data_IF_911760300429
#
_entry.id   IF_911760300429
#
_cell.length_a   1.000
_cell.length_b   1.000
_cell.length_c   1.000
_cell.angle_alpha   90.00
_cell.angle_beta   90.00
_cell.angle_gamma   90.00
#
_symmetry.space_group_name_H-M   'P 1'
#
loop_
_entity.id
_entity.type
_entity.pdbx_description
1 polymer ?
#
# COMPACT_ATOMS: atom_id res chain seq x y z
N UNK A 1 -7.39 43.03 -25.05
CA UNK A 1 -7.98 42.28 -24.12
C UNK A 1 -8.51 41.34 -24.45
N UNK A 2 -8.89 40.41 -25.44
CA UNK A 2 -9.36 39.18 -25.86
C UNK A 2 -8.19 38.50 -26.07
N UNK A 3 -7.34 38.53 -26.68
CA UNK A 3 -5.65 37.89 -27.20
C UNK A 3 -5.14 37.83 -25.55
N UNK A 4 -5.04 38.33 -24.66
CA UNK A 4 -4.41 38.05 -23.27
C UNK A 4 -5.53 37.09 -22.24
N UNK A 5 -6.46 37.25 -22.53
CA UNK A 5 -7.39 36.16 -21.57
C UNK A 5 -7.25 34.96 -22.56
N UNK A 6 -7.15 34.51 -23.66
CA UNK A 6 -6.80 33.46 -24.42
C UNK A 6 -5.79 32.90 -24.23
N UNK A 7 -4.68 33.73 -23.88
CA UNK A 7 -2.80 33.42 -23.61
C UNK A 7 -3.05 32.55 -22.36
N UNK A 8 -3.91 33.32 -21.36
CA UNK A 8 -3.60 32.84 -19.65
C UNK A 8 -4.39 32.13 -19.84
N UNK A 9 -5.41 31.64 -20.34
CA UNK A 9 -6.26 30.18 -20.32
C UNK A 9 -4.99 29.15 -20.52
N UNK A 10 -4.53 29.30 -21.54
CA UNK A 10 -3.47 28.12 -22.44
C UNK A 10 -2.23 27.97 -21.53
N UNK A 11 -1.62 29.36 -20.60
CA UNK A 11 -0.84 28.93 -19.86
C UNK A 11 -1.10 27.68 -19.00
N UNK A 12 -2.41 28.54 -18.14
CA UNK A 12 -3.07 27.68 -16.89
C UNK A 12 -3.01 26.37 -17.26
N UNK A 13 -3.57 25.81 -18.65
CA UNK A 13 -3.91 24.41 -18.71
C UNK A 13 -2.56 23.51 -19.03
N UNK A 14 -1.82 24.53 -19.56
CA UNK A 14 -0.47 23.98 -19.61
C UNK A 14 0.46 23.13 -18.23
N UNK A 15 0.04 24.49 -17.10
CA UNK A 15 0.61 24.26 -16.17
C UNK A 15 -0.08 23.18 -15.46
N UNK A 16 -1.40 22.81 -15.17
CA UNK A 16 -2.03 21.87 -15.08
C UNK A 16 -1.82 20.47 -15.17
N UNK A 17 -1.57 20.21 -17.05
CA UNK A 17 -0.90 19.26 -17.27
C UNK A 17 0.33 19.28 -16.91
N UNK A 18 1.67 19.77 -16.88
CA UNK A 18 3.12 19.64 -16.41
C UNK A 18 2.85 18.99 -14.81
N UNK A 19 1.77 19.74 -13.98
CA UNK A 19 1.70 19.12 -12.38
C UNK A 19 1.00 17.98 -12.53
N UNK A 20 0.17 17.17 -13.14
CA UNK A 20 -0.76 15.80 -13.83
C UNK A 20 0.48 14.97 -14.01
N UNK A 21 1.48 15.32 -15.07
CA UNK A 21 2.26 14.39 -15.77
C UNK A 21 3.39 14.13 -14.33
N UNK A 22 3.56 15.10 -13.63
CA UNK A 22 5.16 15.67 -12.42
C UNK A 22 4.06 14.24 -11.51
N UNK A 23 3.08 14.43 -10.99
CA UNK A 23 2.37 13.96 -9.66
C UNK A 23 2.38 11.93 -10.29
N UNK A 24 1.91 12.00 -12.07
CA UNK A 24 2.39 10.87 -12.26
C UNK A 24 3.52 10.10 -12.22
N UNK A 25 4.30 10.45 -12.47
CA UNK A 25 5.99 10.64 -12.33
C UNK A 25 6.51 10.02 -11.27
N UNK A 26 6.16 11.08 -10.36
CA UNK A 26 6.39 11.03 -9.10
C UNK A 26 5.94 9.78 -8.59
N UNK A 27 4.81 9.31 -8.50
CA UNK A 27 3.74 8.36 -8.15
C UNK A 27 4.58 6.93 -8.85
N UNK A 28 4.66 6.92 -10.06
CA UNK A 28 6.08 5.69 -10.42
C UNK A 28 7.46 5.72 -10.00
N UNK A 29 7.96 6.56 -9.63
CA UNK A 29 9.52 6.83 -9.26
C UNK A 29 9.33 6.06 -7.37
N UNK A 30 8.01 6.97 -6.87
CA UNK A 30 7.81 6.09 -5.37
C UNK A 30 7.95 4.88 -5.32
N UNK A 31 6.77 4.68 -6.55
CA UNK A 31 6.35 2.75 -6.34
C UNK A 31 7.48 2.53 -6.62
N UNK A 32 8.54 2.43 -7.32
CA UNK A 32 9.80 1.34 -7.63
C UNK A 32 10.98 1.94 -6.81
N UNK A 33 10.60 2.99 -5.78
CA UNK A 33 11.85 3.37 -4.95
C UNK A 33 11.62 2.23 -3.66
N UNK A 34 10.36 2.51 -3.28
CA UNK A 34 9.75 1.67 -2.03
C UNK A 34 9.17 0.49 -2.49
N UNK A 35 9.79 0.01 -4.13
CA UNK A 35 8.78 -1.45 -4.03
C UNK A 35 7.19 -1.56 -3.30
N UNK A 36 6.72 -0.26 -3.29
CA UNK A 36 5.49 -0.10 -2.91
C UNK A 36 4.05 0.53 -4.44
N UNK A 37 4.14 -0.56 -4.86
CA UNK A 37 3.27 0.05 -6.47
C UNK A 37 1.65 0.52 -5.58
N UNK A 38 1.41 0.09 -5.02
CA UNK A 38 0.05 1.18 -4.77
C UNK A 38 0.44 2.44 -3.78
N UNK A 39 1.04 2.71 -3.52
CA UNK A 39 1.55 4.23 -3.52
C UNK A 39 1.75 4.82 -4.67
N UNK A 40 2.36 3.75 -5.54
CA UNK A 40 2.89 4.66 -6.92
C UNK A 40 1.72 4.58 -8.14
N UNK A 41 0.59 3.75 -7.16
CA UNK A 41 -0.51 3.66 -7.81
C UNK A 41 -1.84 4.46 -7.83
N UNK A 42 -1.58 5.10 -6.15
CA UNK A 42 -2.73 5.72 -5.61
C UNK A 42 -2.21 7.36 -5.87
N UNK A 43 -0.50 7.44 -6.17
CA UNK A 43 -0.52 8.59 -6.42
C UNK A 43 -0.64 8.61 -8.06
N UNK A 44 -0.49 7.94 -8.85
CA UNK A 44 -0.80 7.80 -10.00
C UNK A 44 -2.34 8.00 -10.25
N UNK A 45 -3.72 7.52 -9.82
CA UNK A 45 -4.85 7.69 -9.76
C UNK A 45 -5.47 8.78 -9.59
N UNK A 46 -4.45 9.95 -8.88
CA UNK A 46 -5.29 11.23 -8.58
C UNK A 46 -4.95 12.19 -9.68
N UNK A 47 -3.92 11.35 -10.43
CA UNK A 47 -3.15 12.40 -12.08
C UNK A 47 -4.04 11.75 -13.27
N UNK A 48 -4.02 10.47 -12.80
CA UNK A 48 -5.16 9.51 -14.36
C UNK A 48 -6.06 10.48 -15.10
N UNK A 49 -7.23 11.33 -14.29
CA UNK A 49 -8.19 11.69 -14.84
C UNK A 49 -7.71 13.16 -15.62
N UNK A 50 -6.72 14.27 -14.80
CA UNK A 50 -6.04 15.06 -15.25
C UNK A 50 -5.51 14.27 -16.51
N UNK A 51 -5.11 13.30 -16.64
CA UNK A 51 -4.57 12.87 -18.18
C UNK A 51 -5.80 12.94 -18.99
N UNK A 52 -6.66 11.65 -18.83
CA UNK A 52 -7.60 10.98 -19.10
C UNK A 52 -8.75 12.14 -20.21
N UNK A 53 -8.57 13.05 -19.36
CA UNK A 53 -9.50 14.69 -19.95
C UNK A 53 -8.73 15.49 -20.81
N UNK A 54 -7.74 15.10 -21.07
CA UNK A 54 -7.09 15.61 -22.29
C UNK A 54 -7.70 15.20 -23.75
N UNK A 55 -7.95 15.80 -24.59
CA UNK A 55 -8.67 15.60 -25.90
C UNK A 55 -7.87 14.71 -26.64
N UNK A 56 -6.64 14.24 -26.46
CA UNK A 56 -5.10 13.12 -27.16
C UNK A 56 -4.41 12.64 -26.29
N UNK A 57 -5.70 12.35 -24.83
CA UNK A 57 -5.12 10.83 -23.93
C UNK A 57 -4.81 9.66 -24.52
N UNK A 58 -5.46 9.43 -26.09
CA UNK A 58 -5.06 8.31 -26.66
C UNK A 58 -4.31 8.35 -27.37
N UNK A 59 -3.34 9.42 -27.47
CA UNK A 59 -2.07 9.77 -28.33
C UNK A 59 -0.79 9.31 -27.28
N UNK A 60 -0.72 8.82 -26.15
CA UNK A 60 0.11 8.34 -25.00
C UNK A 60 0.38 6.64 -25.83
N UNK A 61 1.36 7.01 -26.41
CA UNK A 61 2.39 5.59 -27.49
C UNK A 61 3.46 5.42 -26.31
N UNK A 62 3.57 4.17 -26.05
CA UNK A 62 4.65 3.71 -25.32
C UNK A 62 5.71 3.71 -26.04
N UNK A 63 6.35 4.96 -26.23
CA UNK A 63 7.90 5.00 -26.57
C UNK A 63 8.94 4.54 -26.03
N UNK A 64 9.54 3.64 -25.73
CA UNK A 64 10.42 2.75 -25.52
C UNK A 64 11.75 3.50 -24.44
N UNK A 65 11.74 4.90 -25.19
CA UNK A 65 13.08 6.16 -24.77
C UNK A 65 12.94 7.68 -24.71
N UNK A 66 11.04 7.82 -24.61
CA UNK A 66 10.44 8.93 -24.80
C UNK A 66 9.39 9.45 -24.03
N UNK A 67 9.70 9.37 -22.31
CA UNK A 67 8.61 10.02 -21.44
C UNK A 67 8.59 11.17 -21.75
N UNK A 68 9.77 11.82 -21.97
CA UNK A 68 9.78 13.63 -21.91
C UNK A 68 8.85 14.32 -23.53
N UNK A 69 8.85 13.16 -24.44
CA UNK A 69 8.42 13.58 -25.46
C UNK A 69 7.12 13.28 -26.04
N UNK A 70 6.06 12.98 -25.62
CA UNK A 70 4.97 13.23 -24.82
C UNK A 70 4.36 14.51 -25.17
N UNK A 71 4.52 15.03 -23.80
CA UNK A 71 4.14 16.03 -23.22
C UNK A 71 4.35 17.45 -24.26
N UNK A 72 5.48 17.17 -25.02
CA UNK A 72 6.34 18.47 -26.14
C UNK A 72 5.50 18.61 -27.23
N UNK A 73 4.81 16.92 -27.83
CA UNK A 73 4.27 16.72 -29.08
C UNK A 73 2.98 17.08 -28.99
N UNK A 74 2.44 16.36 -27.93
CA UNK A 74 0.82 16.65 -27.62
C UNK A 74 0.49 18.24 -27.15
N UNK A 75 1.41 18.87 -26.63
CA UNK A 75 1.83 20.36 -26.36
C UNK A 75 1.43 21.47 -28.00
N UNK A 76 2.65 20.62 -29.13
CA UNK A 76 2.68 21.47 -29.99
C UNK A 76 1.33 20.95 -30.84
N UNK A 77 0.77 19.76 -30.75
CA UNK A 77 -0.40 19.90 -31.59
C UNK A 77 -1.70 20.18 -31.07
N UNK A 78 -1.83 20.51 -29.54
CA UNK A 78 -2.77 21.63 -28.50
C UNK A 78 -3.19 22.93 -29.55
N UNK A 79 -1.46 23.74 -29.23
CA UNK A 79 -1.31 24.86 -29.95
C UNK A 79 -1.89 25.02 -31.00
N UNK A 80 -1.44 23.70 -32.06
CA UNK A 80 -1.92 24.37 -33.77
C UNK A 80 -3.90 23.58 -33.39
N UNK A 81 -4.04 22.98 -32.58
CA UNK A 81 -5.62 22.86 -32.76
C UNK A 81 -6.51 23.94 -32.44
N UNK A 82 -5.79 24.39 -31.45
CA UNK A 82 -6.58 25.74 -30.67
C UNK A 82 -6.38 27.05 -31.56
N UNK A 83 -5.08 26.75 -32.46
CA UNK A 83 -4.97 28.09 -33.18
C UNK A 83 -5.81 27.93 -34.78
N UNK A 84 -5.98 26.64 -35.03
CA UNK A 84 -7.20 26.30 -36.28
C UNK A 84 -8.27 26.51 -35.83
N UNK A 85 -8.99 26.00 -34.57
CA UNK A 85 -10.33 26.30 -34.25
C UNK A 85 -10.58 27.50 -34.01
N UNK A 86 -9.89 28.46 -33.35
CA UNK A 86 -9.88 29.56 -33.01
C UNK A 86 -10.15 31.02 -34.48
N UNK A 87 -9.78 30.25 -35.23
CA UNK A 87 -10.07 31.54 -36.67
C UNK A 87 -11.42 31.40 -37.10
N UNK A 88 -12.46 30.17 -36.54
CA UNK A 88 -13.41 29.81 -37.18
C UNK A 88 -14.45 30.42 -36.44
N UNK A 89 -15.48 31.23 -37.25
CA UNK A 89 -16.86 31.53 -36.56
C UNK A 89 -17.40 30.61 -35.41
N UNK A 90 -17.63 29.65 -35.93
CA UNK A 90 -18.55 28.56 -35.28
C UNK A 90 -18.70 28.99 -33.68
N UNK A 91 -20.01 28.73 -33.37
CA UNK A 91 -20.43 28.15 -31.98
C UNK A 91 -19.02 27.01 -31.24
N UNK A 92 -18.05 27.36 -30.98
CA UNK A 92 -16.99 26.35 -30.92
C UNK A 92 -17.59 24.80 -30.84
N UNK A 93 -17.11 24.05 -31.26
CA UNK A 93 -17.09 22.81 -31.09
C UNK A 93 -16.18 22.93 -29.39
N UNK A 94 -16.23 23.43 -28.88
CA UNK A 94 -15.23 24.17 -27.58
C UNK A 94 -16.17 23.77 -26.86
N UNK A 95 -17.09 25.36 -26.50
CA UNK A 95 -18.07 25.11 -26.13
C UNK A 95 -19.60 24.03 -25.91
N UNK A 96 -19.14 23.34 -26.79
CA UNK A 96 -20.27 22.18 -27.00
C UNK A 96 -19.54 20.91 -26.40
N UNK A 97 -18.00 21.30 -26.78
CA UNK A 97 -17.40 19.94 -25.37
C UNK A 97 -17.40 20.38 -24.66
N UNK A 98 -17.16 21.69 -23.64
CA UNK A 98 -16.62 21.94 -22.55
C UNK A 98 -18.40 22.18 -21.49
N UNK A 99 -19.73 22.30 -22.14
CA UNK A 99 -20.94 21.92 -21.59
C UNK A 99 -21.03 20.55 -21.50
N UNK A 100 -20.99 19.72 -22.30
CA UNK A 100 -21.00 18.37 -22.09
C UNK A 100 -19.76 17.83 -21.55
N UNK A 101 -18.54 18.41 -21.13
CA UNK A 101 -17.21 17.45 -20.92
C UNK A 101 -17.13 18.51 -19.31
N UNK A 102 -18.24 19.33 -18.99
CA UNK A 102 -18.68 20.38 -17.63
C UNK A 102 -18.90 18.54 -16.72
N UNK A 103 -20.00 18.26 -17.28
CA UNK A 103 -20.81 16.62 -16.61
C UNK A 103 -20.28 16.01 -16.37
N UNK A 104 -19.12 15.12 -17.70
CA UNK A 104 -18.59 14.35 -17.28
C UNK A 104 -17.23 14.39 -16.87
N UNK A 105 -16.70 15.32 -16.35
CA UNK A 105 -15.53 15.64 -15.43
C UNK A 105 -15.86 15.66 -14.35
N UNK A 106 -16.64 16.51 -14.11
CA UNK A 106 -17.70 16.33 -12.75
C UNK A 106 -17.50 14.49 -12.11
N UNK A 107 -17.99 13.53 -13.49
CA UNK A 107 -18.17 11.59 -13.35
C UNK A 107 -17.39 11.25 -13.18
N UNK A 108 -16.36 11.71 -14.41
CA UNK A 108 -15.01 10.89 -14.18
C UNK A 108 -14.24 11.28 -13.20
N UNK A 109 -13.68 12.68 -12.28
CA UNK A 109 -13.67 12.89 -11.42
C UNK A 109 -13.91 12.29 -9.99
N UNK A 110 -14.98 11.84 -10.16
CA UNK A 110 -15.82 11.38 -9.00
C UNK A 110 -15.60 9.80 -8.99
N UNK A 111 -16.04 9.16 -10.07
CA UNK A 111 -15.32 7.66 -10.36
C UNK A 111 -13.80 7.37 -10.19
N UNK A 112 -13.15 8.16 -10.30
CA UNK A 112 -11.98 7.99 -9.86
C UNK A 112 -11.20 8.19 -8.67
N UNK A 113 -11.91 9.07 -7.69
CA UNK A 113 -11.81 9.62 -6.47
C UNK A 113 -12.45 8.27 -5.24
N UNK A 114 -13.59 7.88 -5.95
CA UNK A 114 -14.62 6.17 -5.59
C UNK A 114 -13.24 5.26 -5.81
N UNK A 115 -12.54 5.13 -7.16
CA UNK A 115 -11.44 3.83 -7.07
C UNK A 115 -10.64 3.98 -6.21
N UNK A 116 -9.78 5.29 -6.20
CA UNK A 116 -8.75 5.78 -5.19
C UNK A 116 -8.89 5.78 -3.41
N UNK A 117 -10.44 6.08 -2.74
CA UNK A 117 -10.48 6.07 -1.93
C UNK A 117 -10.77 4.58 -1.95
N UNK A 118 -11.16 3.51 -2.25
CA UNK A 118 -11.56 2.21 -2.32
C UNK A 118 -10.46 1.54 -2.40
N UNK A 119 -9.28 1.86 -3.05
CA UNK A 119 -8.08 1.10 -3.25
C UNK A 119 -7.49 1.40 -2.24
N UNK A 120 -7.20 2.84 -1.12
CA UNK A 120 -6.64 3.47 -0.33
C UNK A 120 -7.40 2.14 0.69
N UNK A 121 -8.49 1.95 0.62
CA UNK A 121 -9.43 1.28 1.99
C UNK A 121 -9.15 -0.22 2.19
N UNK A 122 -9.18 -0.67 0.90
CA UNK A 122 -8.61 -1.79 0.60
C UNK A 122 -7.32 -2.22 0.88
N UNK A 123 -6.28 -1.20 0.51
CA UNK A 123 -5.40 -0.99 0.80
C UNK A 123 -4.59 -1.60 2.40
N UNK A 124 -5.67 -1.02 2.65
CA UNK A 124 -5.47 -0.91 4.34
C UNK A 124 -6.19 -2.12 4.83
N UNK A 125 -6.91 -2.43 4.44
CA UNK A 125 -7.87 -3.78 4.86
C UNK A 125 -6.84 -5.45 4.70
N UNK A 126 -6.44 -4.92 3.42
CA UNK A 126 -5.55 -6.21 3.08
C UNK A 126 -4.36 -6.09 3.16
N UNK A 127 -3.78 -4.90 3.96
CA UNK A 127 -2.39 -4.67 4.12
C UNK A 127 -1.21 -4.79 3.03
N UNK A 128 -1.78 -4.24 2.12
CA UNK A 128 -0.84 -4.25 0.57
C UNK A 128 -0.02 -3.62 0.22
N UNK A 129 0.97 -3.70 0.18
CA UNK A 129 2.23 -5.07 -0.15
C UNK A 129 2.24 -5.79 1.43
N UNK A 130 2.25 -6.92 1.39
CA UNK A 130 2.47 -7.84 2.89
C UNK A 130 3.68 -8.63 2.84
N UNK A 131 4.77 -7.14 2.80
CA UNK A 131 6.30 -8.08 2.52
C UNK A 131 7.29 -7.31 3.15
N UNK A 132 7.57 -8.21 4.50
CA UNK A 132 9.26 -8.69 4.81
C UNK A 132 9.17 -9.67 4.93
N UNK A 133 9.90 -10.65 4.00
CA UNK A 133 9.79 -12.26 4.52
C UNK A 133 10.93 -11.80 5.38
N UNK A 134 10.79 -12.86 6.38
CA UNK A 134 12.35 -13.30 7.23
C UNK A 134 12.06 -12.62 8.53
N UNK A 135 12.97 -12.14 9.14
CA UNK A 135 12.38 -12.24 10.63
C UNK A 135 12.28 -11.00 11.17
N UNK A 136 11.22 -10.61 12.72
CA UNK A 136 11.05 -9.32 12.89
C UNK A 136 12.61 -8.89 13.36
N UNK A 137 12.21 -7.50 13.73
CA UNK A 137 13.93 -6.76 13.69
C UNK A 137 13.71 -6.62 15.46
N UNK A 138 13.52 -7.61 16.49
CA UNK A 138 13.52 -7.82 17.49
C UNK A 138 14.44 -8.79 18.09
N UNK A 139 15.73 -7.88 18.56
CA UNK A 139 17.05 -8.68 18.76
C UNK A 139 16.86 -9.91 19.40
N UNK A 140 15.78 -10.01 20.62
CA UNK A 140 15.73 -11.34 21.13
C UNK A 140 15.04 -12.39 20.01
N UNK A 141 14.46 -12.23 19.35
CA UNK A 141 13.39 -13.01 18.15
C UNK A 141 14.89 -13.51 17.27
N UNK A 142 15.75 -12.28 16.71
CA UNK A 142 16.19 -12.96 15.40
C UNK A 142 18.07 -13.82 16.32
N UNK A 143 18.07 -13.52 17.57
CA UNK A 143 19.25 -14.17 17.90
C UNK A 143 18.27 -15.75 18.48
N UNK A 144 16.84 -15.82 18.57
CA UNK A 144 16.59 -17.02 18.61
C UNK A 144 15.81 -17.78 17.56
N UNK A 145 16.30 -17.53 16.49
CA UNK A 145 15.56 -17.72 15.51
C UNK A 145 16.97 -18.13 14.33
N UNK A 146 17.90 -17.59 14.52
CA UNK A 146 19.58 -17.88 14.37
C UNK A 146 19.27 -19.25 14.52
N UNK A 147 19.79 -19.60 15.69
CA UNK A 147 19.58 -20.90 16.05
C UNK A 147 18.69 -22.23 15.73
N UNK A 148 17.74 -21.85 14.95
CA UNK A 148 17.17 -22.78 14.20
C UNK A 148 16.58 -22.90 12.80
N UNK A 149 17.47 -21.83 12.31
CA UNK A 149 17.70 -21.69 10.92
C UNK A 149 18.28 -23.17 10.17
N UNK A 150 17.83 -23.05 8.67
CA UNK A 150 16.54 -22.08 8.48
C UNK A 150 14.92 -22.28 8.43
N UNK A 151 14.27 -21.10 8.63
CA UNK A 151 12.79 -20.97 8.98
C UNK A 151 12.53 -20.72 7.21
N UNK A 152 11.96 -21.57 6.80
CA UNK A 152 11.11 -21.62 5.29
C UNK A 152 9.47 -20.70 5.47
N UNK A 153 9.51 -19.44 4.55
CA UNK A 153 7.53 -19.64 4.29
C UNK A 153 7.72 -18.12 5.72
N UNK A 154 8.52 -17.48 6.08
CA UNK A 154 7.99 -16.34 7.32
C UNK A 154 7.90 -14.84 6.82
N UNK A 155 7.25 -15.09 7.37
CA UNK A 155 6.17 -13.65 7.17
C UNK A 155 6.37 -12.74 8.47
N UNK A 156 6.61 -11.09 8.29
CA UNK A 156 6.54 -10.60 9.68
C UNK A 156 5.79 -9.17 9.27
N UNK A 157 5.22 -8.34 10.25
CA UNK A 157 4.41 -7.35 9.95
C UNK A 157 4.44 -6.52 11.50
N UNK A 158 5.32 -5.20 11.42
CA UNK A 158 5.42 -4.14 12.62
C UNK A 158 4.08 -3.38 12.60
N UNK A 159 3.77 -3.35 13.64
CA UNK A 159 2.65 -2.46 13.58
C UNK A 159 2.89 -0.97 14.63
N UNK A 160 3.83 -1.25 14.79
CA UNK A 160 4.70 0.27 15.41
C UNK A 160 6.12 -0.04 15.78
N UNK A 161 6.61 0.74 16.03
CA UNK A 161 8.43 0.39 16.92
C UNK A 161 8.81 2.24 16.68
N UNK A 162 8.71 2.50 17.97
CA UNK A 162 9.44 4.01 18.33
C UNK A 162 10.21 3.91 19.68
N UNK A 163 9.43 3.80 20.61
CA UNK A 163 10.01 3.59 21.83
C UNK A 163 9.79 2.03 22.13
N UNK A 164 7.93 1.44 22.50
CA UNK A 164 8.06 0.05 22.00
C UNK A 164 7.67 -0.34 20.95
N UNK A 165 7.96 -1.22 20.31
CA UNK A 165 7.61 -1.99 19.15
C UNK A 165 7.05 -3.29 18.85
N UNK A 166 6.16 -3.40 18.20
CA UNK A 166 5.05 -5.08 18.21
C UNK A 166 5.57 -5.41 16.89
N UNK A 167 5.13 -6.58 16.62
CA UNK A 167 5.22 -7.33 15.34
C UNK A 167 4.14 -8.81 15.54
N UNK A 168 3.80 -9.14 14.51
CA UNK A 168 3.28 -10.35 13.94
C UNK A 168 4.00 -10.82 13.21
N UNK A 169 4.24 -12.25 13.42
CA UNK A 169 5.27 -13.17 12.77
C UNK A 169 4.71 -14.67 12.70
N UNK A 170 4.80 -14.83 11.20
CA UNK A 170 4.15 -16.39 11.21
C UNK A 170 5.44 -16.88 10.37
N UNK A 171 5.64 -18.21 10.63
CA UNK A 171 6.78 -19.33 10.49
C UNK A 171 6.06 -20.58 10.31
N UNK A 172 6.73 -21.22 9.10
CA UNK A 172 6.63 -22.56 8.99
C UNK A 172 7.63 -23.69 9.95
N UNK A 173 7.02 -24.07 11.23
CA UNK A 173 7.97 -24.88 12.27
C UNK A 173 7.48 -26.06 12.13
N UNK A 174 8.64 -27.07 12.20
CA UNK A 174 8.21 -28.83 12.25
C UNK A 174 8.14 -28.44 14.22
N UNK A 175 8.49 -29.48 14.81
CA UNK A 175 7.86 -29.90 16.43
C UNK A 175 9.29 -29.68 16.94
N UNK A 176 10.42 -29.99 16.08
CA UNK A 176 12.13 -29.40 16.83
C UNK A 176 12.33 -28.30 16.70
N UNK A 177 12.44 -27.39 15.83
CA UNK A 177 12.54 -26.20 15.83
C UNK A 177 11.12 -25.10 16.27
N UNK A 178 9.95 -25.57 17.00
CA UNK A 178 9.13 -25.02 17.73
C UNK A 178 9.42 -25.35 19.07
N UNK A 179 9.85 -26.66 19.70
CA UNK A 179 10.55 -26.74 20.73
C UNK A 179 11.70 -25.91 21.17
N UNK A 180 13.08 -26.05 20.08
CA UNK A 180 14.08 -24.93 20.07
C UNK A 180 13.48 -23.87 20.21
N UNK A 181 12.54 -23.08 19.93
CA UNK A 181 12.05 -21.67 19.61
C UNK A 181 11.46 -21.42 20.91
N UNK A 182 10.52 -21.95 21.19
CA UNK A 182 9.82 -22.27 23.00
C UNK A 182 11.16 -21.88 23.70
N UNK A 183 12.44 -22.93 24.07
CA UNK A 183 13.05 -22.87 25.00
C UNK A 183 13.26 -21.91 25.13
N UNK A 184 13.90 -21.21 23.59
CA UNK A 184 14.85 -20.15 23.48
C UNK A 184 14.24 -18.91 24.32
N UNK A 185 12.91 -18.70 23.80
CA UNK A 185 12.02 -17.32 24.11
C UNK A 185 11.09 -17.54 25.38
N UNK A 186 11.46 -18.60 26.48
CA UNK A 186 10.81 -18.80 27.47
C UNK A 186 9.28 -18.96 27.81
N UNK A 187 8.87 -19.52 26.02
CA UNK A 187 7.11 -19.83 26.12
C UNK A 187 6.93 -20.73 26.79
N UNK A 188 5.83 -20.42 27.62
CA UNK A 188 4.87 -21.89 28.47
C UNK A 188 3.66 -22.05 27.80
N UNK A 189 3.06 -22.94 27.78
CA UNK A 189 1.57 -23.81 27.92
C UNK A 189 0.64 -22.34 28.20
N UNK A 190 -0.08 -21.74 27.54
CA UNK A 190 -1.57 -21.34 28.23
C UNK A 190 -2.46 -21.23 27.30
N UNK A 191 -3.46 -21.76 28.73
CA UNK A 191 -4.79 -22.05 28.58
C UNK A 191 -5.65 -20.34 28.72
N UNK A 192 -6.89 -20.44 28.08
CA UNK A 192 -7.90 -19.71 28.41
C UNK A 192 -8.05 -18.76 27.13
N UNK A 193 -7.14 -18.68 25.74
CA UNK A 193 -7.27 -17.88 24.93
C UNK A 193 -8.72 -18.18 23.85
N UNK A 194 -9.77 -17.34 23.55
CA UNK A 194 -10.94 -17.70 23.01
C UNK A 194 -10.53 -17.16 21.46
N UNK A 195 -11.69 -17.86 20.52
CA UNK A 195 -11.38 -17.12 18.82
C UNK A 195 -11.70 -15.11 19.26
N UNK A 196 -12.44 -15.04 19.99
CA UNK A 196 -12.81 -13.53 20.43
C UNK A 196 -11.59 -13.15 21.22
N UNK A 197 -10.33 -13.26 21.06
CA UNK A 197 -9.48 -12.83 22.07
C UNK A 197 -8.32 -11.88 20.81
N UNK A 198 -8.07 -10.40 21.41
CA UNK A 198 -7.07 -9.77 20.29
C UNK A 198 -5.94 -10.58 18.99
N UNK A 199 -5.40 -11.21 19.84
CA UNK A 199 -4.23 -12.05 19.17
C UNK A 199 -5.38 -12.71 17.67
N UNK A 200 -6.47 -13.31 17.65
CA UNK A 200 -6.91 -14.16 16.40
C UNK A 200 -7.65 -12.94 15.92
N UNK A 201 -7.99 -11.68 15.98
CA UNK A 201 -8.54 -10.75 15.52
C UNK A 201 -7.55 -9.51 15.03
N UNK A 202 -5.84 -9.96 14.89
CA UNK A 202 -4.92 -8.69 14.22
C UNK A 202 -5.05 -8.80 13.14
N UNK A 203 -5.06 -7.47 11.90
CA UNK A 203 -4.81 -7.38 10.66
C UNK A 203 -2.96 -7.89 11.35
N UNK A 204 -2.25 -8.15 9.71
CA UNK A 204 -2.91 -8.21 8.69
C UNK A 204 -3.69 -9.58 8.06
N UNK A 205 -4.23 -9.06 6.77
CA UNK A 205 -5.20 -10.60 6.35
C UNK A 205 -4.74 -11.68 6.54
N UNK A 206 -2.97 -12.08 6.68
CA UNK A 206 -2.64 -13.31 6.16
C UNK A 206 -2.19 -13.89 7.85
N UNK A 207 -2.60 -12.87 8.60
CA UNK A 207 -2.65 -13.06 10.21
C UNK A 207 -3.95 -13.93 10.44
N UNK A 208 -3.93 -15.10 10.36
CA UNK A 208 -5.30 -16.14 10.15
C UNK A 208 -4.75 -17.31 11.44
N UNK A 209 -4.39 -17.04 12.56
CA UNK A 209 -4.58 -17.67 13.58
C UNK A 209 -5.78 -18.81 13.73
N UNK A 210 -6.06 -19.81 13.33
CA UNK A 210 -7.22 -20.96 13.31
C UNK A 210 -6.94 -21.69 14.97
N UNK A 211 -7.79 -22.10 15.63
CA UNK A 211 -7.71 -22.84 16.83
C UNK A 211 -8.57 -24.47 16.17
N UNK A 212 -7.66 -25.01 15.20
CA UNK A 212 -7.35 -26.22 15.40
C UNK A 212 -7.53 -27.41 16.33
N UNK A 213 -8.32 -28.58 16.12
CA UNK A 213 -7.89 -29.74 17.05
C UNK A 213 -6.65 -29.84 16.97
N UNK A 214 -6.00 -29.84 18.42
CA UNK A 214 -4.96 -30.23 18.47
C UNK A 214 -3.70 -28.77 18.15
N UNK A 215 -4.04 -27.66 17.65
CA UNK A 215 -3.46 -26.17 18.60
C UNK A 215 -3.06 -26.23 19.25
N UNK A 216 -1.91 -25.79 19.63
CA UNK A 216 -1.09 -25.01 21.04
C UNK A 216 -0.88 -23.62 21.03
N UNK A 217 -1.27 -23.19 22.09
CA UNK A 217 -1.30 -21.46 22.53
C UNK A 217 0.41 -21.60 23.48
N UNK A 218 0.91 -20.87 23.32
CA UNK A 218 2.12 -20.90 24.41
C UNK A 218 2.75 -18.86 24.48
N UNK A 219 3.02 -18.82 25.73
CA UNK A 219 3.25 -17.33 25.73
C UNK A 219 4.02 -17.27 26.99
N UNK A 220 4.78 -15.83 26.81
CA UNK A 220 5.78 -15.72 28.03
C UNK A 220 4.76 -15.39 29.38
N UNK A 221 5.18 -15.49 30.89
CA UNK A 221 4.68 -15.46 31.59
C UNK A 221 3.91 -14.52 31.88
N UNK A 222 3.95 -13.19 31.58
CA UNK A 222 2.85 -11.80 31.54
C UNK A 222 2.44 -11.65 30.37
N UNK A 223 1.96 -12.20 29.34
CA UNK A 223 1.59 -11.55 27.95
C UNK A 223 0.30 -10.78 28.12
N UNK A 224 0.70 -9.39 27.82
CA UNK A 224 -0.40 -8.25 27.97
C UNK A 224 -1.27 -8.34 26.75
N UNK A 225 -2.40 -9.13 26.72
CA UNK A 225 -3.35 -8.90 25.83
C UNK A 225 -4.18 -7.81 25.43
N UNK A 226 -4.62 -6.97 26.37
CA UNK A 226 -5.15 -5.69 26.35
C UNK A 226 -4.75 -4.49 26.53
N UNK A 227 -3.19 -4.46 27.00
CA UNK A 227 -2.45 -3.28 27.62
C UNK A 227 -1.10 -3.46 26.48
N UNK A 228 -0.72 -2.67 26.92
CA UNK A 228 1.48 -2.40 26.33
C UNK A 228 1.98 -3.48 27.03
N UNK A 229 1.65 -3.36 28.46
CA UNK A 229 2.11 -4.53 29.68
C UNK A 229 3.62 -3.54 30.23
N UNK A 230 4.02 -4.41 30.87
CA UNK A 230 5.69 -3.78 31.37
C UNK A 230 6.45 -3.73 30.25
N UNK A 231 7.82 -2.91 30.61
CA UNK A 231 9.09 -2.95 29.73
C UNK A 231 9.47 -4.58 30.06
N UNK A 232 10.00 -4.71 28.72
CA UNK A 232 10.63 -5.77 28.18
C UNK A 232 9.77 -6.95 27.34
N UNK A 233 10.27 -8.20 26.96
CA UNK A 233 10.15 -8.50 25.78
C UNK A 233 8.63 -9.68 26.54
N UNK A 234 7.71 -9.50 25.48
CA UNK A 234 6.44 -10.57 25.94
C UNK A 234 5.92 -11.10 24.61
N UNK A 235 6.15 -12.49 24.32
CA UNK A 235 4.98 -13.23 23.21
C UNK A 235 4.09 -14.10 23.51
N UNK A 236 3.71 -14.21 22.70
CA UNK A 236 2.20 -14.70 22.56
C UNK A 236 2.19 -15.49 21.15
N UNK A 237 2.26 -17.21 21.05
CA UNK A 237 2.40 -17.76 19.79
C UNK A 237 1.14 -19.20 19.97
N UNK A 238 0.50 -18.86 18.40
CA UNK A 238 -0.35 -20.13 18.74
C UNK A 238 0.47 -21.22 17.70
N UNK A 239 0.63 -22.70 17.35
CA UNK A 239 1.25 -23.13 16.46
C UNK A 239 0.29 -24.63 16.10
N UNK A 240 -0.02 -24.57 15.37
CA UNK A 240 -0.91 -25.96 14.31
C UNK A 240 0.08 -27.00 14.22
N UNK A 241 -0.03 -28.19 14.83
CA UNK A 241 0.55 -29.51 13.87
C UNK A 241 0.28 -29.42 12.82
N UNK A 242 -0.66 -29.64 12.43
CA UNK A 242 -1.45 -29.89 10.94
C UNK A 242 -0.52 -29.18 9.95
N UNK A 243 -0.70 -27.98 9.67
CA UNK A 243 -0.35 -26.81 8.99
C UNK A 243 1.41 -26.57 8.91
N UNK A 244 1.82 -27.42 9.97
CA UNK A 244 2.72 -26.89 10.92
C UNK A 244 3.81 -25.29 11.25
N UNK A 245 2.32 -23.87 11.48
CA UNK A 245 2.38 -23.01 11.29
C UNK A 245 2.17 -22.48 12.65
N UNK A 246 3.39 -21.43 12.87
CA UNK A 246 3.44 -20.79 13.79
C UNK A 246 2.98 -19.00 13.78
N UNK A 247 1.86 -18.97 14.51
CA UNK A 247 1.46 -17.52 14.99
C UNK A 247 2.19 -16.76 15.64
N UNK A 248 2.75 -15.90 15.69
CA UNK A 248 3.53 -15.31 17.00
C UNK A 248 3.37 -13.66 17.17
N UNK A 249 2.61 -12.95 18.32
CA UNK A 249 2.39 -12.03 18.71
C UNK A 249 3.61 -11.01 19.39
N UNK A 250 4.50 -10.48 19.29
CA UNK A 250 5.29 -9.99 19.83
C UNK A 250 5.28 -8.57 20.40
N UNK A 251 5.96 -8.27 21.33
CA UNK A 251 5.94 -7.14 22.13
C UNK A 251 7.25 -6.65 22.69
N UNK A 252 7.97 -5.38 22.66
CA UNK A 252 9.26 -5.40 22.82
C UNK A 252 8.91 -3.87 23.53
N UNK A 253 8.70 -3.74 24.78
CA UNK A 253 8.10 -2.63 25.55
C UNK A 253 9.32 -1.66 26.19
N UNK A 254 10.10 -0.57 26.26
CA UNK A 254 10.83 0.27 27.05
C UNK A 254 10.45 1.20 27.34
#
# INVERSE_FOLDING_TARGET
>A
MKKIVIAGKIILLLAINYLATFILALGFVMGLSHRDIFLGAAIGSISLPALLLQPWSFFIVPAASGVLWGPLVTTGITILLYNLVGRSKFRTPIDLLCSTTRSRIGKICWISFVVVALSLGVSRLVDFPPIRSGIPESYIVEEAVEKISPIEDSKYYCKGAFIDSEWLWKAKLDEEQLSSLMSELNLKPKTGLTEESNFFQQIPYWWNPKSYEGSMVYSTPEFPEKNRGNDGFHALASWSPNDEAMFMWIKDNF
#
